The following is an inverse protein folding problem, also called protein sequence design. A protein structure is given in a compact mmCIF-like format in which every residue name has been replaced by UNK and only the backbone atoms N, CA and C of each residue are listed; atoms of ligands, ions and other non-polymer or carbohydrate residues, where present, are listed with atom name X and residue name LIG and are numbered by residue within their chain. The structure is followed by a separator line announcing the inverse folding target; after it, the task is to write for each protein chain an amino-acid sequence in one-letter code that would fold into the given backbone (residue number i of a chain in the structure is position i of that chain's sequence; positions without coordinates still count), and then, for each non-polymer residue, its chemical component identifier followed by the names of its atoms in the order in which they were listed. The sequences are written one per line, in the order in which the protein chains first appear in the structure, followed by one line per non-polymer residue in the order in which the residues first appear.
data_IF_768590303322
#
_entry.id   IF_768590303322
#
_cell.length_a   1.000
_cell.length_b   1.000
_cell.length_c   1.000
_cell.angle_alpha   90.00
_cell.angle_beta   90.00
_cell.angle_gamma   90.00
#
_symmetry.space_group_name_H-M   'P 1'
#
loop_
_entity.id
_entity.type
_entity.pdbx_description
1 polymer ?
#
# COMPACT_ATOMS: atom_id res chain seq x y z
N UNK A 1 -11.11 -12.07 13.25
CA UNK A 1 -10.46 -11.48 13.01
C UNK A 1 -11.66 -9.78 12.82
N UNK A 2 -11.73 -8.99 13.24
CA UNK A 2 -12.75 -7.81 12.57
C UNK A 2 -12.21 -7.33 11.34
N UNK A 3 -12.93 -7.39 9.99
CA UNK A 3 -12.45 -6.95 8.94
C UNK A 3 -11.46 -6.22 8.76
N UNK A 4 -11.62 -4.52 9.92
CA UNK A 4 -11.05 -3.70 9.72
C UNK A 4 -9.38 -3.67 10.06
N UNK A 5 -9.06 -5.03 11.42
CA UNK A 5 -8.00 -5.25 11.57
C UNK A 5 -6.58 -6.20 10.48
N UNK A 6 -7.94 -6.99 9.71
CA UNK A 6 -7.12 -7.73 8.39
C UNK A 6 -6.23 -6.66 7.46
N UNK A 7 -7.02 -5.35 7.30
CA UNK A 7 -7.05 -4.33 6.22
C UNK A 7 -5.39 -3.85 6.44
N UNK A 8 -5.61 -3.57 8.22
CA UNK A 8 -4.04 -2.99 8.61
C UNK A 8 -3.04 -3.49 8.16
N UNK A 9 -3.44 -4.85 8.91
CA UNK A 9 -2.27 -5.94 8.98
C UNK A 9 -1.27 -6.66 7.32
N UNK A 10 -2.51 -6.49 6.70
CA UNK A 10 -2.13 -6.55 4.96
C UNK A 10 -1.44 -5.89 4.53
N UNK A 11 -1.82 -4.54 4.87
CA UNK A 11 -1.09 -3.34 4.24
C UNK A 11 0.63 -2.84 5.16
N UNK A 12 0.43 -3.57 5.99
CA UNK A 12 1.75 -2.99 6.70
C UNK A 12 2.57 -4.15 6.73
N UNK A 13 1.84 -5.52 6.28
CA UNK A 13 3.36 -6.53 5.64
C UNK A 13 3.98 -5.74 4.14
N UNK A 14 2.71 -6.05 3.30
CA UNK A 14 2.84 -5.50 2.04
C UNK A 14 4.15 -4.17 1.88
N UNK A 15 4.31 -3.25 2.96
CA UNK A 15 4.92 -2.52 3.33
C UNK A 15 6.49 -2.78 4.01
N UNK A 16 6.70 -3.37 4.90
CA UNK A 16 7.63 -4.17 5.44
C UNK A 16 8.01 -4.76 4.19
N UNK A 17 7.62 -5.54 3.60
CA UNK A 17 7.98 -6.19 2.11
C UNK A 17 8.63 -5.77 1.11
N UNK A 18 8.19 -4.61 0.67
CA UNK A 18 8.79 -3.75 0.23
C UNK A 18 9.73 -2.63 0.33
N UNK A 19 10.20 -2.54 1.65
CA UNK A 19 11.45 -1.98 2.44
C UNK A 19 12.47 -3.25 2.27
N UNK A 20 11.85 -4.29 2.46
CA UNK A 20 13.07 -5.37 2.58
C UNK A 20 13.56 -5.35 1.04
N UNK A 21 12.60 -5.93 0.46
CA UNK A 21 13.10 -5.67 -1.36
C UNK A 21 13.52 -4.48 -1.83
N UNK A 22 13.59 -2.85 -1.40
CA UNK A 22 14.06 -1.94 -1.77
C UNK A 22 15.41 -2.14 -0.98
N UNK A 23 15.97 -2.65 0.01
CA UNK A 23 17.10 -3.08 1.05
C UNK A 23 17.72 -4.15 0.29
N UNK A 24 16.87 -5.36 0.57
CA UNK A 24 18.13 -6.00 -0.81
C UNK A 24 18.38 -5.84 -2.27
N UNK A 25 17.25 -5.47 -3.20
CA UNK A 25 18.17 -4.76 -4.27
C UNK A 25 19.09 -3.69 -4.38
N UNK A 26 19.17 -3.06 -3.32
CA UNK A 26 19.80 -1.76 -3.24
C UNK A 26 21.59 -2.12 -3.05
N UNK A 27 21.52 -3.22 -2.58
CA UNK A 27 22.99 -4.03 -1.59
C UNK A 27 22.94 -4.95 -2.61
N UNK A 28 22.52 -5.69 -3.48
CA UNK A 28 23.01 -6.99 -4.14
C UNK A 28 22.22 -7.05 -5.54
N UNK A 29 22.05 -5.75 -6.23
CA UNK A 29 21.87 -5.29 -7.33
C UNK A 29 20.90 -6.81 -8.07
N UNK A 30 21.57 -7.01 -9.32
CA UNK A 30 20.37 -8.17 -10.40
C UNK A 30 20.29 -9.73 -9.37
N UNK A 31 21.34 -9.62 -8.47
CA UNK A 31 21.42 -11.14 -7.81
C UNK A 31 20.02 -11.17 -7.04
N UNK A 32 19.22 -10.10 -6.26
CA UNK A 32 18.63 -9.81 -5.60
C UNK A 32 17.08 -10.35 -5.82
N UNK A 33 16.98 -10.98 -7.69
CA UNK A 33 15.80 -10.83 -8.41
C UNK A 33 15.28 -12.25 -7.79
N UNK A 34 15.88 -13.70 -6.83
CA UNK A 34 15.57 -14.51 -6.30
C UNK A 34 14.88 -14.54 -5.29
N UNK A 35 15.54 -14.08 -4.36
CA UNK A 35 15.05 -13.56 -2.40
C UNK A 35 13.71 -12.54 -2.63
N UNK A 36 13.64 -11.77 -3.46
CA UNK A 36 12.80 -10.46 -3.91
C UNK A 36 11.71 -11.62 -4.21
N UNK A 37 11.51 -12.36 -5.00
CA UNK A 37 10.62 -13.16 -6.01
C UNK A 37 10.00 -13.87 -5.15
N UNK A 38 10.81 -14.96 -4.04
CA UNK A 38 10.38 -15.41 -2.95
C UNK A 38 9.86 -14.70 -1.72
N UNK A 39 9.86 -13.29 -0.85
CA UNK A 39 9.34 -12.78 -0.44
C UNK A 39 7.97 -12.39 -1.00
N UNK A 40 7.71 -12.01 -2.14
CA UNK A 40 6.29 -11.44 -2.53
C UNK A 40 5.74 -12.66 -2.48
N UNK A 41 5.72 -13.80 -2.87
CA UNK A 41 5.02 -15.43 -2.77
C UNK A 41 4.89 -15.10 -1.42
N UNK A 42 5.56 -15.13 -0.56
CA UNK A 42 5.50 -15.52 0.97
C UNK A 42 4.59 -14.17 1.57
N UNK A 43 4.49 -13.18 1.26
CA UNK A 43 3.56 -12.13 0.87
C UNK A 43 2.25 -12.19 1.28
N UNK A 44 2.00 -12.82 -0.22
CA UNK A 44 1.19 -13.01 -1.02
C UNK A 44 0.09 -13.99 -0.13
N UNK A 45 0.63 -15.14 0.52
CA UNK A 45 0.80 -16.43 1.02
C UNK A 45 0.00 -16.06 2.21
N UNK A 46 1.12 -15.26 2.98
CA UNK A 46 0.43 -14.66 4.43
C UNK A 46 -0.89 -13.65 4.28
N UNK A 47 -1.30 -13.04 3.18
CA UNK A 47 -2.20 -11.95 3.36
C UNK A 47 -3.48 -13.46 2.79
N UNK A 48 -3.36 -14.39 2.19
CA UNK A 48 -3.99 -15.17 1.54
C UNK A 48 -4.92 -16.24 2.83
N UNK A 49 -3.74 -16.80 3.40
CA UNK A 49 -4.33 -17.74 4.76
C UNK A 49 -4.94 -16.41 5.96
N UNK A 50 -4.50 -15.69 5.60
CA UNK A 50 -5.03 -14.03 6.94
C UNK A 50 -6.52 -13.86 6.91
N UNK A 51 -6.92 -14.23 5.16
CA UNK A 51 -7.95 -13.78 4.66
C UNK A 51 -9.51 -14.80 4.95
N UNK A 52 -8.63 -16.02 5.15
CA UNK A 52 -9.84 -16.78 5.68
C UNK A 52 -9.71 -17.01 7.24
N UNK A 53 -9.09 -15.93 8.07
CA UNK A 53 -9.61 -15.78 9.32
C UNK A 53 -10.54 -14.41 9.69
N UNK A 54 -11.31 -13.73 8.48
CA UNK A 54 -12.19 -12.70 8.81
C UNK A 54 -13.36 -13.07 8.97
N UNK A 55 -13.57 -12.88 10.15
CA UNK A 55 -15.45 -13.07 10.54
C UNK A 55 -16.33 -12.33 10.10
N UNK A 56 -17.57 -12.99 8.69
CA UNK A 56 -18.24 -12.11 8.00
C UNK A 56 -18.83 -11.37 9.16
N UNK A 57 -18.50 -10.04 9.10
CA UNK A 57 -20.05 -9.33 9.82
C UNK A 57 -20.86 -8.97 8.90
N UNK A 58 -22.45 -8.82 9.34
CA UNK A 58 -23.45 -8.74 8.56
C UNK A 58 -23.59 -7.05 8.30
N UNK A 59 -22.58 -6.92 7.60
CA UNK A 59 -22.77 -5.30 6.76
C UNK A 59 -23.36 -5.33 5.13
N UNK A 60 -24.29 -4.99 5.28
CA UNK A 60 -25.20 -4.96 3.53
C UNK A 60 -24.04 -5.01 2.37
N UNK A 61 -23.79 -5.53 1.42
CA UNK A 61 -23.18 -5.93 0.30
C UNK A 61 -22.86 -4.28 -0.08
N UNK A 62 -24.03 -3.24 -0.11
CA UNK A 62 -24.39 -2.05 -0.98
C UNK A 62 -23.45 -0.84 0.31
N UNK A 63 -23.44 -0.92 1.52
CA UNK A 63 -22.56 -0.55 2.52
C UNK A 63 -20.90 -0.35 2.14
N UNK A 64 -20.82 -1.71 2.22
CA UNK A 64 -19.36 -2.03 1.89
C UNK A 64 -18.71 -1.90 0.34
N UNK A 65 -19.68 -2.02 -0.70
CA UNK A 65 -19.50 -1.66 -1.92
C UNK A 65 -18.83 0.14 -2.07
N UNK A 66 -20.30 1.04 -1.32
CA UNK A 66 -19.84 2.50 -1.37
C UNK A 66 -18.42 3.05 -0.44
N UNK A 67 -18.39 2.68 0.51
CA UNK A 67 -16.67 2.18 1.49
C UNK A 67 -15.67 1.90 0.78
N UNK A 68 -15.67 1.06 -0.04
CA UNK A 68 -14.58 1.01 -0.80
C UNK A 68 -14.43 1.78 -1.86
N UNK A 69 -15.29 1.80 -2.50
CA UNK A 69 -15.25 3.03 -3.51
C UNK A 69 -14.80 4.39 -3.05
N UNK A 70 -15.21 4.89 -2.62
CA UNK A 70 -14.94 5.76 -1.58
C UNK A 70 -12.95 6.24 -1.30
N UNK A 71 -13.62 5.04 -0.56
CA UNK A 71 -11.56 4.72 0.18
C UNK A 71 -10.59 4.67 -1.10
N UNK A 72 -11.23 3.70 -2.32
CA UNK A 72 -10.25 3.86 -3.52
C UNK A 72 -10.02 5.18 -3.81
N UNK A 73 -11.03 5.89 -4.47
CA UNK A 73 -11.02 7.15 -4.61
C UNK A 73 -9.76 8.51 -4.16
N UNK A 74 -10.39 8.38 -2.80
CA UNK A 74 -9.18 9.25 -1.82
C UNK A 74 -7.79 8.69 -1.58
N UNK A 75 -7.62 7.48 -1.70
CA UNK A 75 -6.26 6.87 -1.63
C UNK A 75 -5.48 6.76 -3.22
N UNK A 76 -6.45 7.00 -4.20
CA UNK A 76 -5.83 7.17 -5.66
C UNK A 76 -5.45 8.24 -5.74
N UNK A 77 -6.37 9.65 -5.40
CA UNK A 77 -5.79 10.78 -5.16
C UNK A 77 -4.33 11.32 -4.63
N UNK A 78 -4.43 10.75 -3.63
CA UNK A 78 -3.11 10.89 -2.36
C UNK A 78 -2.03 10.34 -3.24
N UNK A 79 -1.98 8.70 -3.46
CA UNK A 79 -1.18 8.40 -4.18
C UNK A 79 -1.14 8.47 -5.63
N UNK A 80 -1.40 9.43 -6.70
CA UNK A 80 -1.15 10.53 -7.94
C UNK A 80 0.11 11.26 -7.43
N UNK A 81 -0.34 12.43 -6.02
CA UNK A 81 0.87 13.21 -5.44
C UNK A 81 1.84 12.71 -4.98
N UNK A 82 1.86 11.72 -4.41
CA UNK A 82 2.95 10.81 -3.92
C UNK A 82 3.73 10.56 -4.94
N UNK A 83 3.46 9.99 -5.98
CA UNK A 83 3.93 9.92 -7.20
C UNK A 83 4.62 10.52 -7.82
N UNK A 84 4.00 12.18 -7.99
CA UNK A 84 4.27 13.08 -8.99
C UNK A 84 5.30 13.24 -8.15
N UNK A 85 5.22 13.67 -6.40
CA UNK A 85 6.35 13.96 -5.73
C UNK A 85 7.69 13.31 -6.23
N UNK A 86 7.53 12.44 -6.07
CA UNK A 86 8.47 11.06 -6.33
C UNK A 86 8.97 11.06 -7.56
N UNK A 87 8.45 11.45 -8.94
CA UNK A 87 9.00 11.92 -10.01
C UNK A 87 9.68 13.05 -10.13
N UNK A 88 9.81 14.47 -9.56
CA UNK A 88 10.27 15.51 -9.36
C UNK A 88 11.34 15.33 -8.49
N UNK A 89 11.38 14.56 -7.46
CA UNK A 89 12.75 14.21 -6.58
C UNK A 89 13.52 13.34 -7.32
N UNK A 90 13.12 12.63 -8.32
CA UNK A 90 14.52 11.90 -9.29
C UNK A 90 14.63 12.66 -10.14
N UNK A 91 14.01 13.42 -10.68
CA UNK A 91 14.40 14.01 -11.89
C UNK A 91 15.62 14.83 -11.73
N UNK A 92 14.97 15.51 -10.77
CA UNK A 92 16.48 16.80 -9.40
C UNK A 92 17.48 15.85 -9.23
N UNK A 93 17.15 14.89 -8.51
CA UNK A 93 18.58 13.82 -8.57
C UNK A 93 19.30 13.17 -9.22
N UNK A 94 18.72 13.17 -10.82
CA UNK A 94 19.47 12.96 -12.24
C UNK A 94 20.01 14.63 -12.62
N UNK A 95 19.54 15.75 -12.14
CA UNK A 95 20.01 16.70 -12.66
C UNK A 95 21.26 16.87 -11.99
N UNK A 96 21.57 16.85 -10.66
CA UNK A 96 22.47 16.91 -9.69
C UNK A 96 23.48 16.07 -10.11
N UNK A 97 23.40 14.64 -10.12
CA UNK A 97 24.37 13.88 -9.90
C UNK A 97 25.17 14.44 -11.31
N UNK A 98 26.75 13.94 -10.31
CA UNK A 98 27.43 14.61 -11.36
C UNK A 98 28.39 13.29 -12.14
N UNK A 99 28.13 12.10 -11.36
CA UNK A 99 28.54 10.28 -11.90
C UNK A 99 27.65 10.01 -12.51
N UNK A 100 28.04 9.39 -13.59
CA UNK A 100 27.07 9.04 -14.72
C UNK A 100 26.77 7.48 -14.48
N UNK A 101 27.67 6.43 -13.37
CA UNK A 101 27.08 5.49 -12.64
C UNK A 101 26.44 5.94 -12.08
N UNK A 102 26.29 6.75 -10.89
CA UNK A 102 24.82 7.05 -9.83
C UNK A 102 23.90 7.30 -10.57
N UNK A 103 24.25 8.23 -11.63
CA UNK A 103 22.98 8.70 -12.56
C UNK A 103 22.23 7.62 -13.27
N UNK A 104 23.41 6.57 -13.58
CA UNK A 104 22.57 5.03 -14.22
C UNK A 104 21.83 4.41 -12.93
N UNK A 105 22.43 3.99 -12.09
CA UNK A 105 21.17 3.63 -10.94
C UNK A 105 20.10 4.29 -10.53
N UNK A 106 20.65 5.34 -10.61
CA UNK A 106 19.04 5.87 -10.04
C UNK A 106 18.40 6.08 -11.82
N UNK A 107 18.90 6.13 -12.25
CA UNK A 107 17.44 5.88 -14.13
C UNK A 107 17.10 4.30 -14.17
N UNK A 108 17.35 3.17 -13.13
CA UNK A 108 16.92 1.83 -13.00
C UNK A 108 15.75 2.04 -11.68
N UNK A 109 16.10 3.13 -11.03
CA UNK A 109 14.96 3.71 -9.88
C UNK A 109 13.52 3.22 -10.31
N UNK A 110 13.00 2.30 -10.86
CA UNK A 110 11.60 1.74 -10.96
C UNK A 110 11.36 1.89 -9.24
N UNK A 111 12.06 2.27 -8.05
CA UNK A 111 11.66 1.57 -6.81
C UNK A 111 11.09 2.15 -5.81
N UNK A 112 11.02 3.81 -5.75
CA UNK A 112 10.17 4.76 -5.62
C UNK A 112 8.87 4.55 -5.65
N UNK A 113 8.49 3.59 -7.40
CA UNK A 113 7.05 3.58 -7.05
C UNK A 113 6.68 2.22 -6.76
N UNK A 114 7.49 1.11 -6.20
CA UNK A 114 7.21 -0.07 -5.50
C UNK A 114 6.59 0.41 -4.05
N UNK A 115 7.51 1.45 -3.77
CA UNK A 115 7.49 1.88 -2.35
C UNK A 115 6.35 2.98 -2.18
N UNK A 116 6.31 3.55 -3.12
CA UNK A 116 4.85 4.26 -3.11
C UNK A 116 3.91 3.35 -3.32
N UNK A 117 3.39 2.38 -4.36
CA UNK A 117 2.79 1.29 -4.43
C UNK A 117 2.32 1.10 -2.76
N UNK A 118 3.19 0.38 -2.49
CA UNK A 118 2.83 -0.17 -0.84
C UNK A 118 2.39 0.63 0.14
N UNK A 119 2.82 2.08 0.18
CA UNK A 119 2.05 3.70 0.46
C UNK A 119 0.53 3.50 0.22
N UNK A 120 0.64 3.70 -0.88
CA UNK A 120 -0.83 3.44 -1.94
C UNK A 120 -2.09 2.27 -0.94
N UNK A 121 -1.59 0.95 -0.43
CA UNK A 121 -2.36 0.73 0.55
C UNK A 121 -2.74 0.34 1.46
N UNK A 122 -1.28 1.14 2.40
CA UNK A 122 -1.70 1.41 3.53
C UNK A 122 -2.59 2.75 3.47
N UNK A 123 -3.07 3.89 3.02
CA UNK A 123 -3.70 5.01 2.51
C UNK A 123 -5.00 4.25 2.62
N UNK A 124 -5.17 3.27 1.66
CA UNK A 124 -6.25 2.30 1.41
C UNK A 124 -6.86 2.15 2.42
N UNK A 125 -6.16 1.34 3.25
CA UNK A 125 -6.58 0.39 4.75
C UNK A 125 -6.75 2.00 5.53
N UNK A 126 -6.64 2.82 6.00
CA UNK A 126 -6.75 3.92 6.75
C UNK A 126 -8.18 4.45 6.19
N UNK A 127 -7.96 4.80 5.11
CA UNK A 127 -9.13 5.74 4.84
C UNK A 127 -10.67 4.60 4.45
N UNK A 128 -10.74 3.30 4.49
CA UNK A 128 -11.66 2.21 4.63
C UNK A 128 -11.88 2.28 5.91
N UNK A 129 -10.79 2.40 6.92
CA UNK A 129 -11.56 2.46 7.62
C UNK A 129 -11.56 3.48 8.72
N UNK A 130 -11.47 4.73 8.42
CA UNK A 130 -12.31 6.04 8.46
C UNK A 130 -14.04 5.61 8.16
N UNK A 131 -14.15 5.17 6.62
CA UNK A 131 -15.44 5.45 6.42
C UNK A 131 -16.28 4.36 6.96
N UNK A 132 -15.22 3.12 7.19
CA UNK A 132 -16.23 2.25 7.81
C UNK A 132 -16.64 2.34 9.53
N UNK A 133 -15.82 3.27 9.59
CA UNK A 133 -16.46 3.93 11.38
C UNK A 133 -17.13 5.40 11.13
N UNK A 134 -17.43 5.83 9.97
CA UNK A 134 -18.16 6.87 9.64
C UNK A 134 -19.44 6.50 9.41
N UNK A 135 -19.97 5.78 8.72
CA UNK A 135 -21.01 4.85 8.59
C UNK A 135 -21.23 3.57 9.00
N UNK A 136 -20.66 2.64 9.90
CA UNK A 136 -21.20 2.39 10.71
C UNK A 136 -21.91 2.83 12.24
N UNK A 137 -21.04 4.02 12.27
CA UNK A 137 -21.21 4.61 13.87
C UNK A 137 -22.16 5.75 13.49
N UNK A 138 -22.36 6.28 12.27
CA UNK A 138 -23.83 7.38 11.98
C UNK A 138 -24.67 6.12 12.14
N UNK A 139 -24.93 5.09 12.11
CA UNK A 139 -25.92 3.99 12.14
C UNK A 139 -26.55 4.08 13.13
N UNK A 140 -26.15 3.79 14.27
CA UNK A 140 -26.01 3.67 15.60
C UNK A 140 -26.64 4.87 16.70
N UNK A 141 -26.69 6.49 15.82
CA UNK A 141 -27.29 7.58 16.28
C UNK A 141 -28.10 8.36 15.43
N UNK A 142 -29.27 7.20 14.38
CA UNK A 142 -30.30 7.68 14.01
C UNK A 142 -31.68 7.02 14.72
N UNK A 143 -31.12 5.68 15.43
CA UNK A 143 -32.68 5.03 16.00
C UNK A 143 -32.58 5.56 17.18
N UNK A 144 -32.33 7.06 17.71
CA UNK A 144 -33.19 7.95 19.25
C UNK A 144 -34.07 9.09 18.77
N UNK A 145 -35.12 9.31 18.07
CA UNK A 145 -35.85 9.85 18.62
C UNK A 145 -37.18 9.89 17.96
#
# INVERSE_FOLDING_TARGET
MKKNNYYIIASLIILIAAIIIYGAVSVWGPSAMIPVAGLVIISAITVYVLRNRIDDALVTDELISRINEMAATRSLQITWLLLFASVIANLSLILIADNDILRTRMLYLAMPFVINLAVMLLIYAIFRIYYTKMYTGSEDDEESD
#
